data_IF_704071603294
#
_entry.id   IF_704071603294
#
_cell.length_a   1.000
_cell.length_b   1.000
_cell.length_c   1.000
_cell.angle_alpha   90.00
_cell.angle_beta   90.00
_cell.angle_gamma   90.00
#
_symmetry.space_group_name_H-M   'P 1'
#
loop_
_entity.id
_entity.type
_entity.pdbx_description
1 polymer ?
#
# COMPACT_ATOMS: atom_id res chain seq x y z
N UNK A 1 9.63 -13.73 10.23
CA UNK A 1 9.12 -12.33 9.94
C UNK A 1 9.33 -11.82 8.88
N UNK A 2 8.45 -11.08 8.32
CA UNK A 2 8.58 -10.23 7.14
C UNK A 2 8.35 -8.84 7.13
N UNK A 3 8.74 -8.22 6.17
CA UNK A 3 8.99 -6.99 5.82
C UNK A 3 8.74 -6.39 4.41
N UNK A 4 7.33 -4.99 4.14
CA UNK A 4 7.34 -4.38 3.14
C UNK A 4 7.08 -3.10 3.36
N UNK A 5 8.25 -2.14 3.10
CA UNK A 5 8.30 -1.28 2.81
C UNK A 5 6.96 -0.59 1.68
N UNK A 6 6.14 0.81 1.71
CA UNK A 6 5.06 1.47 0.79
C UNK A 6 5.82 2.87 1.42
N UNK A 7 6.26 3.27 -0.23
CA UNK A 7 6.34 4.49 -0.37
C UNK A 7 5.09 5.51 -1.27
N UNK A 8 4.41 6.35 -0.54
CA UNK A 8 3.31 7.11 -1.27
C UNK A 8 4.13 8.42 -1.52
N UNK A 9 4.65 9.18 -2.62
CA UNK A 9 4.96 10.96 -3.21
C UNK A 9 3.75 11.18 -3.54
N UNK A 10 2.81 12.47 -3.39
CA UNK A 10 2.39 13.30 -4.07
C UNK A 10 3.12 14.37 -4.26
N UNK A 11 2.52 15.26 -5.41
CA UNK A 11 3.00 16.55 -6.40
C UNK A 11 1.77 17.24 -5.94
N UNK A 12 0.52 16.57 -5.95
CA UNK A 12 -0.57 17.64 -5.92
C UNK A 12 -0.47 18.55 -4.69
N UNK A 13 -0.62 19.52 -4.43
CA UNK A 13 -1.22 20.36 -3.44
C UNK A 13 -2.54 21.46 -3.80
N UNK A 14 -3.39 21.88 -2.86
CA UNK A 14 -3.61 20.70 -1.82
C UNK A 14 -5.04 19.77 -2.10
N UNK A 15 -4.83 18.97 -0.90
CA UNK A 15 -5.91 18.18 -0.74
C UNK A 15 -5.73 16.89 -1.03
N UNK A 16 -4.34 16.80 -1.07
CA UNK A 16 -3.88 14.85 -1.25
C UNK A 16 -4.56 14.42 0.24
N UNK A 17 -4.77 13.31 -0.77
CA UNK A 17 -5.06 11.86 0.95
C UNK A 17 -5.24 10.59 -0.09
N UNK A 18 -4.48 9.91 0.85
CA UNK A 18 -4.58 8.01 0.43
C UNK A 18 -5.10 7.40 1.50
N UNK A 19 -6.01 6.97 1.91
CA UNK A 19 -5.76 5.66 2.85
C UNK A 19 -5.07 3.86 2.00
N UNK A 20 -4.49 3.58 3.41
CA UNK A 20 -3.93 2.60 2.93
C UNK A 20 -4.41 1.33 4.07
N UNK A 21 -4.97 0.42 2.66
CA UNK A 21 -5.90 -0.98 3.81
C UNK A 21 -4.85 -2.20 3.03
N UNK A 22 -4.44 -2.73 4.15
CA UNK A 22 -3.45 -4.21 4.09
C UNK A 22 -4.51 -5.40 4.95
N UNK A 23 -4.69 -6.05 4.08
CA UNK A 23 -5.65 -7.84 4.65
C UNK A 23 -4.79 -9.19 4.32
N UNK A 24 -4.71 -9.77 4.90
CA UNK A 24 -4.53 -11.21 4.31
C UNK A 24 -5.87 -11.83 4.22
N UNK A 25 -6.36 -12.86 3.73
CA UNK A 25 -7.42 -13.65 3.46
C UNK A 25 -7.55 -14.36 4.77
N UNK A 26 -8.45 -14.08 5.98
CA UNK A 26 -8.11 -14.72 7.22
C UNK A 26 -9.62 -14.92 7.61
N UNK A 27 -10.11 -15.70 8.68
CA UNK A 27 -11.48 -15.90 8.70
C UNK A 27 -12.01 -14.87 10.35
N UNK A 28 -10.92 -14.02 10.55
CA UNK A 28 -10.63 -13.28 11.50
C UNK A 28 -11.69 -12.41 11.39
N UNK A 29 -12.74 -11.61 12.56
CA UNK A 29 -13.44 -11.06 13.21
C UNK A 29 -12.64 -9.20 12.63
N UNK A 30 -11.48 -9.26 12.72
CA UNK A 30 -10.38 -8.11 12.08
C UNK A 30 -10.40 -8.05 10.60
N UNK A 31 -11.48 -7.03 9.83
CA UNK A 31 -11.23 -7.40 7.99
C UNK A 31 -9.86 -6.69 7.53
N UNK A 32 -8.47 -6.04 8.64
CA UNK A 32 -7.58 -5.52 8.18
C UNK A 32 -6.88 -5.77 9.21
N UNK A 33 -6.05 -6.29 8.64
CA UNK A 33 -4.58 -6.72 9.72
C UNK A 33 -3.64 -4.89 9.70
N UNK A 34 -3.61 -3.82 8.46
CA UNK A 34 -3.56 -2.48 8.60
C UNK A 34 -4.48 -1.60 7.93
N UNK A 35 -4.50 -0.86 8.44
CA UNK A 35 -5.28 0.74 8.31
C UNK A 35 -4.56 1.92 8.36
N UNK A 36 -4.59 2.80 7.28
CA UNK A 36 -4.25 4.00 8.20
C UNK A 36 -4.26 5.59 6.87
N UNK A 37 -4.29 6.42 6.88
CA UNK A 37 -4.51 7.54 6.12
C UNK A 37 -3.32 8.34 5.97
N UNK A 38 -3.03 8.86 5.25
CA UNK A 38 -2.08 9.85 4.94
C UNK A 38 -2.63 11.29 3.95
N UNK A 39 -1.86 12.67 4.24
CA UNK A 39 -2.37 13.38 3.53
C UNK A 39 -1.33 14.01 2.94
N UNK A 40 -0.25 13.85 3.00
CA UNK A 40 1.42 14.44 1.97
C UNK A 40 1.96 12.32 2.47
N UNK A 41 2.97 13.01 1.70
CA UNK A 41 3.90 12.21 1.05
C UNK A 41 4.33 11.17 2.36
N UNK A 42 4.89 9.92 2.23
CA UNK A 42 4.69 8.92 3.68
C UNK A 42 5.45 7.83 2.74
N UNK A 43 6.32 7.23 4.18
CA UNK A 43 7.00 5.91 4.15
C UNK A 43 6.35 4.96 5.43
N UNK A 44 5.78 4.13 4.95
CA UNK A 44 5.07 2.98 5.49
C UNK A 44 6.10 1.70 5.64
N UNK A 45 6.40 1.45 7.06
CA UNK A 45 7.16 0.17 7.19
C UNK A 45 6.07 -0.86 7.74
N UNK A 46 5.60 -1.66 7.27
CA UNK A 46 4.49 -2.95 7.89
C UNK A 46 5.85 -4.25 8.05
N UNK A 47 6.24 -4.30 9.44
CA UNK A 47 6.77 -5.32 9.86
C UNK A 47 6.10 -6.59 10.42
N UNK A 48 6.71 -7.61 11.03
CA UNK A 48 5.85 -8.62 11.31
C UNK A 48 4.82 -9.53 10.60
N UNK A 49 4.51 -9.23 9.51
CA UNK A 49 4.05 -10.25 8.26
C UNK A 49 4.79 -11.42 8.43
N UNK A 50 3.46 -12.46 8.28
CA UNK A 50 3.33 -13.93 8.29
C UNK A 50 4.53 -14.24 6.75
N UNK A 51 5.64 -15.22 7.24
CA UNK A 51 5.70 -15.82 5.91
C UNK A 51 5.17 -16.66 5.28
N UNK A 52 5.29 -16.76 3.81
CA UNK A 52 4.52 -17.90 3.17
C UNK A 52 2.88 -17.85 2.37
N UNK A 53 2.63 -15.93 2.77
CA UNK A 53 1.44 -15.64 3.23
C UNK A 53 1.09 -14.64 2.06
N UNK A 54 -0.26 -14.75 1.56
CA UNK A 54 -1.22 -13.51 0.35
C UNK A 54 -1.37 -12.72 1.28
N UNK A 55 -1.38 -11.26 0.73
CA UNK A 55 -1.83 -10.40 1.14
C UNK A 55 -2.31 -9.11 0.64
N UNK A 56 -3.58 -8.76 0.15
CA UNK A 56 -3.99 -7.38 -0.71
C UNK A 56 -3.57 -6.23 0.36
N UNK A 57 -3.28 -5.27 -0.90
CA UNK A 57 -3.01 -3.75 -0.68
C UNK A 57 -3.55 -3.08 -0.94
N UNK A 58 -5.10 -2.46 -0.52
CA UNK A 58 -5.38 -1.39 -1.42
C UNK A 58 -5.48 0.01 -0.98
N UNK A 59 -5.45 0.70 -2.12
CA UNK A 59 -5.47 2.40 -2.02
C UNK A 59 -6.90 2.64 -2.31
N UNK A 60 -7.12 3.86 -1.85
CA UNK A 60 -8.32 4.69 -2.08
C UNK A 60 -7.90 6.10 -1.55
N UNK A 61 -7.76 6.99 -2.72
CA UNK A 61 -7.55 8.71 -2.41
C UNK A 61 -7.58 9.72 -3.36
N UNK A 62 -7.35 10.64 -3.28
CA UNK A 62 -7.35 12.19 -4.37
C UNK A 62 -6.35 12.69 -4.38
N UNK A 63 -5.50 13.51 -5.24
CA UNK A 63 -4.55 14.39 -5.59
C UNK A 63 -4.57 15.11 -6.90
N UNK A 64 -5.08 16.23 -6.44
CA UNK A 64 -4.82 17.37 -7.83
C UNK A 64 -3.45 17.22 -8.50
N UNK A 65 -2.79 16.64 -8.30
CA UNK A 65 -1.06 16.15 -8.64
C UNK A 65 -1.53 14.85 -9.85
N UNK A 66 -0.22 14.13 -9.28
CA UNK A 66 0.50 12.97 -9.35
C UNK A 66 0.48 12.13 -7.63
N UNK A 67 0.14 10.97 -7.48
CA UNK A 67 0.52 10.23 -6.60
C UNK A 67 1.42 9.36 -6.95
N UNK A 68 2.50 9.10 -6.70
CA UNK A 68 3.28 8.02 -7.33
C UNK A 68 3.83 7.06 -5.93
N UNK A 69 3.82 5.76 -6.40
CA UNK A 69 3.69 4.73 -5.64
C UNK A 69 4.69 3.67 -5.50
N UNK A 70 5.11 3.22 -4.62
CA UNK A 70 6.14 2.13 -4.83
C UNK A 70 6.12 0.90 -3.46
N UNK A 71 5.69 -0.02 -3.68
CA UNK A 71 5.66 -1.48 -2.77
C UNK A 71 7.00 -2.24 -2.80
N UNK A 72 7.91 -2.31 -2.01
CA UNK A 72 8.88 -3.39 -1.86
C UNK A 72 9.58 -4.03 -0.65
N UNK A 73 10.15 -5.05 -0.66
CA UNK A 73 10.58 -5.76 0.76
C UNK A 73 10.81 -7.13 0.49
N UNK A 74 9.93 -8.14 1.34
CA UNK A 74 10.10 -9.56 1.35
C UNK A 74 9.07 -10.54 0.75
N UNK A 75 8.69 -9.89 -0.54
CA UNK A 75 7.53 -10.99 -1.16
C UNK A 75 8.41 -10.91 -2.11
N UNK A 76 7.52 -12.37 -3.21
CA UNK A 76 7.61 -12.73 -4.61
C UNK A 76 7.25 -11.67 -5.35
N UNK A 77 7.82 -12.16 -6.49
CA UNK A 77 6.98 -11.48 -8.35
C UNK A 77 7.80 -10.23 -8.25
N UNK A 78 7.36 -9.41 -9.21
CA UNK A 78 7.67 -8.01 -9.50
C UNK A 78 8.15 -6.82 -8.13
N UNK A 79 9.12 -6.74 -7.96
CA UNK A 79 9.59 -6.06 -7.16
C UNK A 79 10.99 -4.91 -6.95
N UNK A 80 10.90 -3.82 -7.18
CA UNK A 80 9.09 -2.72 -6.72
C UNK A 80 8.38 -3.24 -7.50
N UNK A 81 7.15 -3.20 -7.17
CA UNK A 81 6.03 -2.80 -7.68
C UNK A 81 6.05 -1.27 -7.77
N UNK A 82 5.51 -0.53 -8.63
CA UNK A 82 5.50 0.74 -8.84
C UNK A 82 4.76 1.35 -9.90
N UNK A 83 4.08 2.21 -9.71
CA UNK A 83 2.37 2.66 -9.79
C UNK A 83 2.28 4.26 -10.23
N UNK A 84 1.62 5.03 -10.98
CA UNK A 84 1.84 6.38 -10.60
C UNK A 84 0.15 6.43 -11.23
N UNK A 85 -0.63 7.80 -10.52
CA UNK A 85 -1.94 8.21 -10.32
C UNK A 85 -2.24 9.89 -10.70
N UNK A 86 -2.63 10.21 -11.37
CA UNK A 86 -2.62 11.85 -12.21
C UNK A 86 -4.26 12.39 -12.17
N UNK A 87 -4.40 13.39 -11.53
CA UNK A 87 -5.51 14.23 -11.32
C UNK A 87 -6.82 13.80 -11.09
N UNK A 88 -7.21 12.71 -10.53
CA UNK A 88 -8.23 11.92 -9.90
C UNK A 88 -8.40 11.71 -8.71
N UNK A 89 -9.48 11.22 -8.18
CA UNK A 89 -9.85 9.80 -7.75
C UNK A 89 -9.08 8.74 -8.01
N UNK A 90 -8.49 8.32 -6.92
CA UNK A 90 -7.78 6.79 -7.38
C UNK A 90 -8.01 5.67 -6.36
N UNK A 91 -8.36 4.32 -6.97
CA UNK A 91 -8.57 2.89 -6.51
C UNK A 91 -7.68 2.08 -6.39
N UNK A 92 -6.59 1.98 -6.87
CA UNK A 92 -5.59 0.49 -6.99
C UNK A 92 -5.52 -0.78 -6.22
N UNK A 93 -5.66 -1.63 -6.47
CA UNK A 93 -5.09 -2.56 -5.53
C UNK A 93 -4.52 -4.03 -5.89
N UNK A 94 -3.50 -4.10 -4.96
CA UNK A 94 -2.61 -5.38 -5.07
C UNK A 94 -2.33 -6.33 -4.39
N UNK A 95 -1.72 -7.46 -5.14
CA UNK A 95 -1.90 -8.76 -3.80
C UNK A 95 0.08 -9.01 -4.06
N UNK A 96 0.21 -9.21 -2.86
CA UNK A 96 1.82 -9.44 -2.73
C UNK A 96 1.94 -10.87 -2.22
N UNK A 97 2.23 -11.76 -2.17
CA UNK A 97 2.99 -12.87 -1.19
C UNK A 97 4.26 -12.83 -0.92
N UNK A 98 4.17 -12.79 0.88
CA UNK A 98 5.54 -13.15 1.30
C UNK A 98 6.38 -14.06 1.23
N UNK A 99 7.78 -14.04 1.38
CA UNK A 99 8.52 -14.95 1.06
C UNK A 99 8.94 -15.64 2.21
N UNK A 100 8.92 -17.12 1.69
CA UNK A 100 9.74 -18.45 3.38
C UNK A 100 10.80 -17.85 3.97
#
# INVERSE_FOLDING_TARGET
MKTITINGIFSGTPNDFVVLDVFRPNTLHHPYDFKKTYTRSFTETLSDLEPDTTYSIDFSGFTPGTFDLEISGDFVGENPITDSFEDSSFTPGYVIHTND
#
